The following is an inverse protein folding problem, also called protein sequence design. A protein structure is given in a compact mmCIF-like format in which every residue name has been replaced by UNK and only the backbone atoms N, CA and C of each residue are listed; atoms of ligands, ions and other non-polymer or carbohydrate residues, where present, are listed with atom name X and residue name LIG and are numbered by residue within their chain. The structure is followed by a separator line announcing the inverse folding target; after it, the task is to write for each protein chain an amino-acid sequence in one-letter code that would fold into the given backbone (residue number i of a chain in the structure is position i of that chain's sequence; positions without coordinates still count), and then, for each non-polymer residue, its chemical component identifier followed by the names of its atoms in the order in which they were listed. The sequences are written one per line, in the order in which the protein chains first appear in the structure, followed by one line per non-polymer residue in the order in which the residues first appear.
data_IF_231050637359
#
_entry.id   IF_231050637359
#
_cell.length_a   1.000
_cell.length_b   1.000
_cell.length_c   1.000
_cell.angle_alpha   90.00
_cell.angle_beta   90.00
_cell.angle_gamma   90.00
#
_symmetry.space_group_name_H-M   'P 1'
#
loop_
_entity.id
_entity.type
_entity.pdbx_description
1 polymer ?
#
# COMPACT_ATOMS: atom_id res chain seq x y z
N UNK A 1 -31.62 2.61 13.40
CA UNK A 1 -30.53 2.30 12.71
C UNK A 1 -29.82 1.97 14.20
N UNK A 2 -29.16 0.67 14.60
CA UNK A 2 -28.35 0.52 15.81
C UNK A 2 -26.97 1.37 15.94
N UNK A 3 -26.82 1.60 16.86
CA UNK A 3 -25.39 2.62 17.35
C UNK A 3 -24.15 2.30 16.93
N UNK A 4 -23.96 0.46 17.14
CA UNK A 4 -22.97 -0.11 16.28
C UNK A 4 -22.83 0.41 15.32
N UNK A 5 -23.51 0.48 14.08
CA UNK A 5 -22.93 1.05 12.96
C UNK A 5 -22.74 1.73 12.58
N UNK A 6 -22.91 2.94 13.47
CA UNK A 6 -22.71 4.34 12.98
C UNK A 6 -20.65 4.22 13.47
N UNK A 7 -20.89 3.61 14.59
CA UNK A 7 -19.60 3.36 15.19
C UNK A 7 -18.58 2.51 14.19
N UNK A 8 -19.28 1.22 14.02
CA UNK A 8 -18.21 0.54 12.60
C UNK A 8 -18.00 1.96 11.35
N UNK A 9 -19.51 2.47 10.90
CA UNK A 9 -18.79 3.81 10.08
C UNK A 9 -17.65 4.61 10.01
N UNK A 10 -18.07 4.78 11.47
CA UNK A 10 -17.01 6.15 11.93
C UNK A 10 -15.80 5.92 11.79
N UNK A 11 -15.22 4.46 12.24
CA UNK A 11 -14.13 3.36 12.22
C UNK A 11 -13.58 3.35 10.61
N UNK A 12 -13.95 2.95 9.79
CA UNK A 12 -13.62 2.50 8.49
C UNK A 12 -13.83 3.94 7.96
N UNK A 13 -14.06 4.83 8.07
CA UNK A 13 -14.05 6.00 7.59
C UNK A 13 -12.99 6.42 8.37
N UNK A 14 -12.31 6.61 9.34
CA UNK A 14 -11.06 6.89 9.78
C UNK A 14 -10.03 6.64 9.36
N UNK A 15 -10.31 5.21 9.01
CA UNK A 15 -8.89 4.77 8.56
C UNK A 15 -9.06 4.92 6.88
N UNK A 16 -9.84 5.07 6.25
CA UNK A 16 -9.79 5.65 5.20
C UNK A 16 -9.06 7.08 4.91
N UNK A 17 -9.53 7.66 5.62
CA UNK A 17 -9.42 9.13 5.91
C UNK A 17 -7.74 9.02 6.25
N UNK A 18 -6.74 8.12 7.36
CA UNK A 18 -5.35 7.81 7.54
C UNK A 18 -4.99 7.57 6.20
N UNK A 19 -5.69 6.51 5.86
CA UNK A 19 -5.19 5.95 4.05
C UNK A 19 -4.49 6.85 3.20
N UNK A 20 -5.72 7.81 3.17
CA UNK A 20 -5.14 9.20 2.51
C UNK A 20 -4.48 10.26 2.71
N UNK A 21 -4.47 10.36 3.48
CA UNK A 21 -3.74 11.02 4.19
C UNK A 21 -2.08 10.65 4.10
N UNK A 22 -2.10 10.05 3.86
CA UNK A 22 -0.30 8.89 3.93
C UNK A 22 0.00 8.74 3.01
N UNK A 23 -1.09 8.34 1.88
CA UNK A 23 -1.01 8.29 0.44
C UNK A 23 -0.52 9.55 -0.32
N UNK A 24 -1.10 10.95 0.47
CA UNK A 24 -0.80 12.23 0.14
C UNK A 24 0.30 12.80 0.55
N UNK A 25 0.72 11.91 1.93
CA UNK A 25 2.44 12.41 2.37
C UNK A 25 3.33 12.55 1.46
N UNK A 26 3.39 10.42 0.70
CA UNK A 26 4.15 9.92 0.23
C UNK A 26 4.33 10.91 -1.34
N UNK A 27 2.98 11.00 -1.58
CA UNK A 27 2.87 11.47 -3.47
C UNK A 27 3.06 13.25 -3.41
N UNK A 28 2.74 14.04 -2.42
CA UNK A 28 3.07 15.07 -2.41
C UNK A 28 4.28 15.52 -3.55
N UNK A 29 5.71 15.09 -3.47
CA UNK A 29 6.71 15.79 -4.24
C UNK A 29 6.27 14.95 -5.53
N UNK A 30 6.06 13.76 -5.69
CA UNK A 30 5.57 13.71 -7.09
C UNK A 30 4.41 14.47 -8.18
N UNK A 31 3.53 15.22 -7.04
CA UNK A 31 2.18 15.84 -7.47
C UNK A 31 3.05 17.06 -7.46
N UNK A 32 3.72 17.70 -6.72
CA UNK A 32 4.56 18.99 -7.14
C UNK A 32 5.50 19.20 -8.12
N UNK A 33 6.09 17.77 -8.56
CA UNK A 33 6.61 17.66 -9.72
C UNK A 33 6.34 17.35 -11.06
N UNK A 34 4.77 17.23 -11.15
CA UNK A 34 3.84 16.90 -11.95
C UNK A 34 3.68 18.19 -12.62
N UNK A 35 3.11 19.05 -11.59
CA UNK A 35 2.37 20.16 -11.69
C UNK A 35 3.41 21.45 -12.24
N UNK A 36 5.01 21.59 -11.52
CA UNK A 36 5.57 22.23 -12.70
C UNK A 36 5.88 21.86 -13.65
N UNK A 37 6.46 20.63 -13.53
CA UNK A 37 6.43 20.30 -15.41
C UNK A 37 5.98 20.26 -16.43
N UNK A 38 4.23 20.24 -16.30
CA UNK A 38 4.12 20.21 -16.97
C UNK A 38 2.25 20.90 -16.86
N UNK A 39 1.68 20.91 -15.91
CA UNK A 39 0.53 21.75 -15.81
C UNK A 39 0.56 23.16 -15.77
N UNK A 40 1.94 23.80 -14.86
CA UNK A 40 2.08 25.22 -14.70
C UNK A 40 2.70 25.76 -16.35
N UNK A 41 3.12 25.46 -17.03
CA UNK A 41 4.03 25.35 -18.58
C UNK A 41 2.69 25.54 -19.51
N UNK A 42 1.72 24.38 -19.27
CA UNK A 42 0.23 24.89 -20.29
C UNK A 42 -0.11 26.18 -19.55
N UNK A 43 -0.60 26.17 -18.45
CA UNK A 43 -1.11 27.84 -18.19
C UNK A 43 -0.73 28.71 -18.38
N UNK A 44 0.59 28.76 -18.93
CA UNK A 44 1.19 30.06 -19.26
C UNK A 44 1.53 30.06 -20.31
N UNK A 45 1.09 28.62 -21.35
CA UNK A 45 1.09 29.13 -22.93
C UNK A 45 2.17 28.74 -23.42
N UNK A 46 3.39 28.22 -22.55
CA UNK A 46 4.64 28.02 -23.10
C UNK A 46 4.64 26.80 -23.73
N UNK A 47 3.62 25.83 -23.39
CA UNK A 47 3.91 24.39 -23.88
C UNK A 47 2.44 24.19 -24.54
N UNK A 48 2.04 23.20 -25.25
CA UNK A 48 1.17 22.55 -25.90
C UNK A 48 0.79 21.52 -25.01
N UNK A 49 -0.75 21.00 -25.57
CA UNK A 49 -1.25 20.29 -24.36
C UNK A 49 -0.86 19.03 -24.38
N UNK A 50 -0.35 18.21 -25.65
CA UNK A 50 0.17 16.88 -25.38
C UNK A 50 1.74 16.92 -24.91
N UNK A 51 2.38 17.76 -25.25
CA UNK A 51 3.86 17.98 -24.62
C UNK A 51 3.00 18.34 -23.06
N UNK A 52 2.35 18.88 -22.24
CA UNK A 52 1.83 18.95 -20.98
C UNK A 52 2.04 17.56 -20.91
N UNK A 53 1.05 16.87 -21.47
CA UNK A 53 0.72 15.26 -20.36
C UNK A 53 2.11 14.83 -20.83
N UNK A 54 3.07 14.50 -21.41
CA UNK A 54 4.10 13.99 -21.46
C UNK A 54 4.87 14.44 -20.37
N UNK A 55 4.82 15.49 -20.11
CA UNK A 55 5.96 16.52 -18.97
C UNK A 55 5.24 16.34 -17.76
N UNK A 56 4.01 16.46 -17.29
CA UNK A 56 3.23 15.56 -16.42
C UNK A 56 3.68 14.44 -15.92
N UNK A 57 3.40 13.53 -17.03
CA UNK A 57 3.35 11.91 -16.60
C UNK A 57 4.92 11.65 -16.23
N UNK A 58 5.68 12.77 -16.76
CA UNK A 58 7.57 12.07 -16.26
C UNK A 58 7.58 11.71 -15.09
N UNK A 59 7.07 12.58 -13.81
CA UNK A 59 7.35 12.13 -12.36
C UNK A 59 6.21 10.87 -11.76
N UNK A 60 5.81 11.03 -12.46
CA UNK A 60 4.56 9.39 -11.91
C UNK A 60 5.50 8.21 -12.63
N UNK A 61 6.06 8.30 -14.09
CA UNK A 61 6.61 7.17 -14.14
C UNK A 61 7.95 6.97 -14.09
N UNK A 62 8.99 8.04 -13.27
CA UNK A 62 9.47 7.70 -12.21
C UNK A 62 9.07 6.94 -11.12
N UNK A 63 8.27 7.58 -10.68
CA UNK A 63 7.65 6.88 -9.18
C UNK A 63 7.62 5.47 -9.66
N UNK A 64 7.12 5.26 -10.55
CA UNK A 64 6.59 3.72 -10.93
C UNK A 64 7.28 2.89 -11.03
N UNK A 65 8.11 3.37 -12.18
CA UNK A 65 9.45 2.48 -12.48
C UNK A 65 10.62 2.20 -10.90
N UNK A 66 10.65 2.81 -10.16
CA UNK A 66 11.53 2.91 -9.01
C UNK A 66 11.16 1.98 -7.97
N UNK A 67 9.67 1.49 -7.89
CA UNK A 67 8.84 1.05 -7.25
C UNK A 67 8.24 -0.65 -7.53
N UNK A 68 8.87 -0.74 -9.19
CA UNK A 68 8.40 -1.94 -9.88
C UNK A 68 9.40 -3.12 -9.10
N UNK A 69 8.99 -4.47 -8.92
CA UNK A 69 9.69 -5.43 -8.62
C UNK A 69 10.30 -5.95 -10.00
N UNK A 70 11.28 -5.99 -10.54
CA UNK A 70 12.37 -6.54 -11.85
C UNK A 70 11.22 -7.54 -12.18
N UNK A 71 11.48 -8.83 -11.72
CA UNK A 71 11.08 -9.99 -12.00
C UNK A 71 8.99 -10.10 -12.44
N UNK A 72 8.66 -8.97 -12.07
CA UNK A 72 6.95 -8.61 -11.88
C UNK A 72 7.03 -8.00 -13.28
N UNK A 73 8.02 -7.37 -13.60
CA UNK A 73 8.09 -6.06 -15.02
C UNK A 73 8.00 -6.96 -16.11
N UNK A 74 9.44 -8.20 -15.90
CA UNK A 74 9.93 -9.36 -16.81
C UNK A 74 8.80 -10.18 -17.23
N UNK A 75 8.30 -10.76 -16.52
CA UNK A 75 7.10 -11.83 -16.46
C UNK A 75 6.24 -11.13 -17.10
N UNK A 76 5.92 -9.54 -17.11
CA UNK A 76 4.56 -9.46 -17.76
C UNK A 76 4.89 -9.24 -19.33
N UNK A 77 6.46 -8.20 -18.87
CA UNK A 77 6.49 -8.22 -20.59
C UNK A 77 6.73 -9.27 -21.28
N UNK A 78 7.32 -10.46 -21.01
CA UNK A 78 7.38 -12.08 -21.81
C UNK A 78 6.30 -12.14 -22.36
N UNK A 79 5.11 -11.87 -21.43
CA UNK A 79 3.61 -12.55 -22.26
C UNK A 79 3.37 -11.36 -23.43
N UNK A 80 3.59 -10.49 -23.98
CA UNK A 80 3.33 -9.83 -24.84
C UNK A 80 4.68 -9.77 -25.96
N UNK A 81 4.52 -10.02 -27.30
CA UNK A 81 5.81 -10.40 -28.19
C UNK A 81 6.73 -8.69 -28.47
N UNK A 82 5.65 -7.90 -28.58
CA UNK A 82 5.90 -6.24 -28.66
C UNK A 82 6.68 -5.87 -27.56
N UNK A 83 6.96 -6.57 -26.46
CA UNK A 83 7.71 -5.98 -25.13
C UNK A 83 8.97 -6.96 -24.72
N UNK A 84 8.93 -8.02 -25.27
CA UNK A 84 9.88 -9.04 -24.69
C UNK A 84 11.56 -8.26 -24.47
N UNK A 85 11.83 -7.33 -25.28
CA UNK A 85 12.80 -6.43 -25.30
C UNK A 85 12.61 -5.34 -24.44
N UNK A 86 11.54 -4.73 -23.74
CA UNK A 86 11.80 -3.47 -23.34
C UNK A 86 12.09 -3.82 -21.72
N UNK A 87 12.95 -2.81 -21.47
CA UNK A 87 13.70 -2.97 -19.67
C UNK A 87 12.96 -1.90 -19.02
N UNK A 88 13.04 -2.32 -17.88
CA UNK A 88 12.49 -1.01 -16.98
C UNK A 88 13.45 -0.07 -16.50
N UNK A 89 12.49 1.06 -17.35
CA UNK A 89 13.04 2.13 -17.32
C UNK A 89 11.98 3.55 -17.08
N UNK A 90 11.85 4.78 -16.23
CA UNK A 90 10.57 5.20 -17.10
C UNK A 90 9.87 5.76 -18.10
N UNK A 91 11.16 5.41 -19.20
CA UNK A 91 10.47 5.46 -20.73
C UNK A 91 9.48 4.50 -21.04
N UNK A 92 9.87 3.28 -20.44
CA UNK A 92 9.16 1.96 -20.46
C UNK A 92 7.40 2.17 -21.00
N UNK A 93 6.90 1.77 -22.06
CA UNK A 93 5.40 1.46 -22.12
C UNK A 93 4.32 1.62 -21.35
N UNK A 94 3.77 2.97 -20.84
CA UNK A 94 2.46 2.79 -19.75
C UNK A 94 1.74 1.08 -20.03
N UNK A 95 1.37 0.93 -20.93
CA UNK A 95 0.66 -0.37 -20.92
C UNK A 95 1.53 -1.71 -20.09
N UNK A 96 2.45 -1.54 -19.76
CA UNK A 96 3.88 -2.62 -19.24
C UNK A 96 3.69 -1.94 -17.79
N UNK A 97 4.13 -0.57 -17.56
CA UNK A 97 4.53 -0.18 -16.72
C UNK A 97 3.77 -0.34 -15.36
N UNK A 98 2.24 0.58 -15.84
CA UNK A 98 0.98 0.29 -14.95
C UNK A 98 0.88 -0.55 -14.39
N UNK A 99 0.49 -1.72 -15.34
CA UNK A 99 0.44 -3.03 -14.46
C UNK A 99 1.08 -3.31 -13.32
N UNK A 100 2.54 -3.76 -14.06
CA UNK A 100 3.91 -3.80 -13.37
C UNK A 100 4.19 -3.47 -11.78
N UNK A 101 3.31 -1.87 -11.73
CA UNK A 101 3.75 -1.37 -10.80
C UNK A 101 2.24 -1.61 -9.91
N UNK A 102 0.96 -2.17 -10.02
CA UNK A 102 0.27 -2.44 -9.24
C UNK A 102 0.74 -3.54 -8.88
N UNK A 103 1.04 -4.89 -9.59
CA UNK A 103 1.28 -6.08 -8.81
C UNK A 103 2.36 -5.64 -8.01
N UNK A 104 3.52 -5.09 -8.02
CA UNK A 104 4.24 -4.98 -7.13
C UNK A 104 4.08 -4.52 -5.81
N UNK A 105 2.89 -3.15 -5.81
CA UNK A 105 2.37 -2.74 -4.68
C UNK A 105 1.11 -3.69 -4.06
N UNK A 106 0.74 -4.59 -4.88
CA UNK A 106 -0.27 -5.84 -4.27
C UNK A 106 0.68 -6.36 -3.28
N UNK A 107 1.83 -6.95 -4.15
CA UNK A 107 2.84 -8.40 -3.41
C UNK A 107 3.26 -7.53 -1.93
N UNK A 108 3.29 -6.00 -1.81
CA UNK A 108 4.07 -5.45 -0.68
C UNK A 108 2.85 -5.53 0.24
N UNK A 109 1.86 -5.16 -0.27
CA UNK A 109 0.80 -5.06 0.48
C UNK A 109 0.19 -6.32 1.17
N UNK A 110 0.51 -7.50 0.46
CA UNK A 110 0.22 -8.61 1.31
C UNK A 110 1.39 -8.90 1.87
N UNK A 111 2.83 -8.87 1.87
CA UNK A 111 3.72 -8.80 2.57
C UNK A 111 3.76 -8.31 3.98
N UNK A 112 3.35 -7.05 3.76
CA UNK A 112 3.38 -6.39 4.73
C UNK A 112 2.01 -6.76 6.04
N UNK A 113 1.02 -6.81 5.42
CA UNK A 113 -0.37 -7.66 6.09
C UNK A 113 0.44 -9.10 6.57
N UNK A 114 1.07 -9.54 6.00
CA UNK A 114 1.07 -10.73 6.59
C UNK A 114 2.08 -10.98 7.89
N UNK A 115 3.30 -10.04 7.42
CA UNK A 115 4.05 -9.42 8.76
C UNK A 115 3.30 -9.31 10.32
N UNK A 116 2.37 -7.98 9.77
CA UNK A 116 1.72 -7.47 10.89
C UNK A 116 0.73 -8.70 11.65
N UNK A 117 -0.05 -9.81 10.55
CA UNK A 117 -0.42 -10.46 10.95
C UNK A 117 -0.01 -11.45 12.33
N UNK A 118 1.02 -11.50 11.77
CA UNK A 118 1.91 -13.23 12.73
C UNK A 118 2.08 -13.03 14.20
N UNK A 119 2.18 -11.63 14.78
CA UNK A 119 2.40 -11.22 16.11
C UNK A 119 0.60 -11.90 16.51
N UNK A 120 -0.30 -11.49 15.91
CA UNK A 120 -1.34 -11.83 16.24
C UNK A 120 -1.85 -13.44 16.20
N UNK A 121 -1.06 -14.09 15.10
CA UNK A 121 -1.39 -15.41 14.85
C UNK A 121 -0.57 -16.45 15.92
N UNK A 122 0.24 -15.96 16.83
CA UNK A 122 0.77 -16.52 17.86
C UNK A 122 0.26 -16.01 19.10
N UNK A 123 -0.22 -15.07 19.40
CA UNK A 123 -1.10 -15.09 20.49
C UNK A 123 -2.29 -15.74 20.19
N UNK A 124 -3.19 -16.01 19.04
CA UNK A 124 -4.09 -16.97 18.84
C UNK A 124 -3.72 -18.65 19.75
N UNK A 125 -2.26 -19.01 18.86
CA UNK A 125 -2.01 -20.40 19.15
C UNK A 125 -1.91 -20.55 20.94
N UNK A 126 -1.03 -19.79 21.38
CA UNK A 126 -0.25 -19.19 22.71
C UNK A 126 -1.82 -19.68 23.86
N UNK A 127 -2.46 -18.79 23.55
CA UNK A 127 -4.03 -18.70 24.37
C UNK A 127 -4.84 -20.61 23.73
N UNK A 128 -4.68 -20.70 22.62
CA UNK A 128 -5.53 -22.10 22.31
C UNK A 128 -4.53 -22.79 22.83
N UNK A 129 -3.35 -22.87 22.93
CA UNK A 129 -2.74 -23.68 23.64
C UNK A 129 -3.10 -24.27 25.29
N UNK A 130 -3.19 -23.13 26.01
CA UNK A 130 -3.46 -22.67 27.54
C UNK A 130 -4.91 -23.31 27.68
N UNK A 131 -5.96 -22.74 26.94
CA UNK A 131 -7.47 -23.41 26.93
C UNK A 131 -7.08 -24.76 26.82
N UNK A 132 -6.89 -25.37 26.01
CA UNK A 132 -6.81 -26.93 26.07
C UNK A 132 -5.93 -27.37 26.90
N UNK A 133 -4.67 -27.34 27.60
CA UNK A 133 -3.91 -27.57 28.55
C UNK A 133 -4.96 -27.54 30.00
N UNK A 134 -5.79 -26.74 30.44
CA UNK A 134 -6.90 -26.40 31.29
C UNK A 134 -8.21 -27.31 30.61
N UNK A 135 -8.13 -28.25 29.76
CA UNK A 135 -9.35 -28.65 29.63
C UNK A 135 -10.52 -28.02 29.17
N UNK A 136 -10.56 -26.79 28.77
CA UNK A 136 -11.45 -25.75 28.22
C UNK A 136 -11.43 -26.07 26.69
N UNK A 137 -11.71 -27.21 26.46
CA UNK A 137 -12.19 -27.70 24.71
C UNK A 137 -13.19 -26.84 23.97
N UNK A 138 -14.68 -26.61 24.87
CA UNK A 138 -15.31 -25.88 24.50
C UNK A 138 -15.24 -24.13 24.11
N UNK A 139 -14.66 -23.38 24.76
CA UNK A 139 -14.23 -22.14 24.61
C UNK A 139 -13.35 -21.84 23.56
N UNK A 140 -13.95 -20.62 22.56
CA UNK A 140 -13.84 -20.61 21.44
C UNK A 140 -12.21 -19.46 22.15
N UNK A 141 -11.08 -20.05 21.45
CA UNK A 141 -9.98 -19.17 21.87
C UNK A 141 -9.64 -17.97 20.99
N UNK A 142 -10.69 -17.52 20.06
CA UNK A 142 -10.30 -16.47 19.50
C UNK A 142 -11.25 -15.15 19.99
N UNK A 143 -12.34 -15.46 21.19
CA UNK A 143 -12.85 -14.21 22.15
C UNK A 143 -12.04 -14.21 23.37
N UNK A 144 -10.96 -14.93 23.41
CA UNK A 144 -10.31 -14.69 25.01
C UNK A 144 -8.70 -14.47 24.35
N UNK A 145 -8.21 -14.42 23.23
CA UNK A 145 -7.06 -13.73 22.45
C UNK A 145 -7.46 -12.75 22.60
N UNK A 146 -8.63 -12.09 21.92
CA UNK A 146 -8.82 -10.77 21.19
C UNK A 146 -8.38 -9.20 22.38
N UNK A 147 -8.80 -9.60 23.53
CA UNK A 147 -8.25 -8.39 24.62
C UNK A 147 -6.49 -8.45 24.61
N UNK A 148 -6.25 -9.39 24.52
CA UNK A 148 -4.86 -9.74 24.35
C UNK A 148 -4.18 -9.07 23.00
N UNK A 149 -4.52 -9.54 21.63
CA UNK A 149 -4.25 -8.46 20.69
C UNK A 149 -4.43 -7.19 20.63
N UNK A 150 -5.93 -6.75 21.42
CA UNK A 150 -5.85 -5.24 21.43
C UNK A 150 -4.86 -4.59 22.34
N UNK A 151 -4.51 -5.00 23.55
CA UNK A 151 -3.82 -4.54 24.38
C UNK A 151 -2.23 -4.72 23.67
N UNK A 152 -1.91 -5.50 23.45
CA UNK A 152 -0.43 -5.95 22.51
C UNK A 152 -0.69 -4.75 21.48
N UNK A 153 -1.40 -4.63 20.61
CA UNK A 153 -1.48 -3.49 19.74
C UNK A 153 -1.25 -2.06 20.37
N UNK A 154 -2.09 -1.66 21.22
CA UNK A 154 -2.05 -0.34 21.79
C UNK A 154 -0.24 -0.21 22.51
N UNK A 155 0.12 -1.19 23.46
CA UNK A 155 1.31 -0.83 23.90
C UNK A 155 2.67 -1.14 23.30
N UNK A 156 2.48 -1.74 22.09
CA UNK A 156 3.36 -1.61 20.93
C UNK A 156 3.32 -0.52 20.07
N UNK A 157 2.31 0.94 20.43
CA UNK A 157 2.30 1.79 19.46
C UNK A 157 1.86 1.35 17.90
N UNK A 158 1.21 0.47 17.58
CA UNK A 158 1.31 -0.50 16.42
C UNK A 158 0.65 0.47 15.30
N UNK A 159 -0.30 1.67 15.68
CA UNK A 159 -0.52 2.61 14.50
C UNK A 159 0.82 3.38 14.07
N UNK A 160 1.13 3.80 14.93
CA UNK A 160 2.68 4.75 14.75
C UNK A 160 3.69 3.79 13.88
N UNK A 161 4.35 2.46 14.39
CA UNK A 161 5.07 1.83 13.83
C UNK A 161 4.64 1.05 12.39
N UNK A 162 3.43 0.91 12.17
CA UNK A 162 2.77 0.52 10.73
C UNK A 162 3.35 1.76 9.38
N UNK A 163 2.39 2.81 10.13
CA UNK A 163 2.50 3.96 9.45
C UNK A 163 3.71 4.64 8.99
N UNK A 164 4.67 4.70 9.80
CA UNK A 164 6.17 4.88 9.62
C UNK A 164 6.66 4.18 9.05
N UNK A 165 6.48 2.87 9.26
CA UNK A 165 7.24 1.64 8.36
C UNK A 165 6.88 1.57 6.76
N UNK A 166 5.34 1.84 6.55
CA UNK A 166 5.03 1.97 5.09
C UNK A 166 5.20 3.35 4.51
N UNK A 167 5.47 4.70 5.31
CA UNK A 167 6.22 5.90 4.82
C UNK A 167 7.81 5.85 4.20
N UNK A 168 8.31 4.87 5.39
CA UNK A 168 9.93 4.64 4.86
C UNK A 168 10.17 3.62 3.99
N UNK A 169 9.14 3.14 3.21
CA UNK A 169 9.18 2.22 1.74
C UNK A 169 9.22 2.74 0.98
N UNK A 170 8.87 4.04 0.64
CA UNK A 170 8.74 4.78 -0.21
C UNK A 170 10.03 6.05 -0.21
N UNK A 171 10.54 5.58 0.60
CA UNK A 171 12.13 6.93 1.00
C UNK A 171 13.36 5.92 1.03
#
# INVERSE_FOLDING_TARGET
VPRTWLALAGLVGAFAFLGAAVTYFVMEPVFVAAWSAGIEPLLNETIGVEEAFVETMGPFRFFMAGRIAPDTFTSLAELRPDLISTNLTPEAPLSVLVPSFLLSEVERAFQVGFLIFLPFLIIDLVVAAILMSMGMMMVPPAIISLPFKLAFFVVADGWALIAGSLVRSYY
#
